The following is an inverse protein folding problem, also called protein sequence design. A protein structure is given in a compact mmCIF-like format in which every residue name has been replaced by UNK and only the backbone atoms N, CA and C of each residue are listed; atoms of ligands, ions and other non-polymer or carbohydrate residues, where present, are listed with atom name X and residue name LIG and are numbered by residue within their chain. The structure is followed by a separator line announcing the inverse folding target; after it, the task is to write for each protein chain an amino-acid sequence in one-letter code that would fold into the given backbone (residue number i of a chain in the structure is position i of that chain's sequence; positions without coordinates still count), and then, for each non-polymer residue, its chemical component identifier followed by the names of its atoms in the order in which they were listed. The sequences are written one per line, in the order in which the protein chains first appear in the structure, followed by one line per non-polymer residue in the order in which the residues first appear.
data_IF_962693846903
#
_entry.id   IF_962693846903
#
_cell.length_a   1.000
_cell.length_b   1.000
_cell.length_c   1.000
_cell.angle_alpha   90.00
_cell.angle_beta   90.00
_cell.angle_gamma   90.00
#
_symmetry.space_group_name_H-M   'P 1'
#
loop_
_entity.id
_entity.type
_entity.pdbx_description
1 polymer ?
#
# COMPACT_ATOMS: atom_id res chain seq x y z
N UNK A 1 10.81 -27.76 -3.56
CA UNK A 1 9.62 -27.28 -2.70
C UNK A 1 9.27 -25.85 -2.76
N UNK A 2 7.99 -25.82 -2.88
CA UNK A 2 7.10 -24.20 -3.12
C UNK A 2 6.93 -24.12 -1.82
N UNK A 3 7.68 -22.60 -1.10
CA UNK A 3 8.27 -22.13 0.12
C UNK A 3 6.76 -21.41 0.21
N UNK A 4 6.08 -21.53 0.71
CA UNK A 4 4.12 -20.81 0.47
C UNK A 4 4.21 -20.95 1.85
N UNK A 5 3.98 -19.72 2.81
CA UNK A 5 3.33 -19.67 4.18
C UNK A 5 2.51 -18.84 4.03
N UNK A 6 1.31 -19.30 4.65
CA UNK A 6 -0.45 -18.75 5.31
C UNK A 6 0.02 -17.56 6.04
N UNK A 7 0.34 -16.24 6.08
CA UNK A 7 0.49 -15.57 7.03
C UNK A 7 -0.40 -14.97 7.27
N UNK A 8 -0.87 -14.07 8.36
CA UNK A 8 -2.11 -12.85 8.30
C UNK A 8 -1.58 -11.76 8.34
N UNK A 9 -2.58 -10.74 7.89
CA UNK A 9 -2.26 -9.55 7.64
C UNK A 9 -2.49 -8.75 8.78
N UNK A 10 -1.57 -8.05 8.97
CA UNK A 10 -1.39 -7.53 10.60
C UNK A 10 -2.00 -6.11 10.50
N UNK A 11 -3.02 -5.86 9.47
CA UNK A 11 -4.28 -4.51 9.16
C UNK A 11 -5.27 -5.16 9.72
N UNK A 12 -5.68 -6.66 8.51
CA UNK A 12 -7.11 -6.93 8.56
C UNK A 12 -7.42 -8.21 9.18
N UNK A 13 -5.97 -8.92 9.52
CA UNK A 13 -6.45 -9.91 10.39
C UNK A 13 -7.02 -11.48 9.23
N UNK A 14 -6.66 -11.27 8.22
CA UNK A 14 -7.21 -12.10 7.17
C UNK A 14 -5.83 -12.76 6.58
N UNK A 15 -6.16 -14.12 6.60
CA UNK A 15 -5.15 -14.75 5.94
C UNK A 15 -5.29 -15.25 4.77
N UNK A 16 -3.95 -14.80 4.50
CA UNK A 16 -3.45 -14.87 2.60
C UNK A 16 -1.93 -15.65 2.33
N UNK A 17 -1.80 -16.29 1.11
CA UNK A 17 -0.35 -16.46 0.74
C UNK A 17 0.52 -15.63 0.44
N UNK A 18 1.75 -15.69 0.89
CA UNK A 18 3.01 -14.96 0.83
C UNK A 18 4.24 -16.14 0.40
N UNK A 19 4.35 -15.90 -0.96
CA UNK A 19 5.25 -16.68 -1.70
C UNK A 19 6.36 -15.67 -2.03
N UNK A 20 7.25 -15.47 -0.71
CA UNK A 20 8.20 -14.97 -0.82
C UNK A 20 9.60 -15.63 -1.58
N UNK A 21 9.24 -16.77 -1.57
CA UNK A 21 10.38 -17.42 -2.16
C UNK A 21 9.62 -17.71 -3.88
N UNK A 22 8.77 -17.34 -4.52
CA UNK A 22 7.90 -17.25 -5.62
C UNK A 22 7.45 -15.62 -5.85
N UNK A 23 8.06 -14.67 -5.53
CA UNK A 23 7.73 -13.23 -5.18
C UNK A 23 6.59 -12.85 -6.21
N UNK A 24 6.54 -13.10 -7.09
CA UNK A 24 5.92 -12.93 -8.75
C UNK A 24 4.62 -13.68 -8.74
N UNK A 25 4.26 -14.43 -7.74
CA UNK A 25 2.93 -15.29 -7.53
C UNK A 25 2.85 -15.13 -5.91
N UNK A 26 2.98 -13.84 -5.28
CA UNK A 26 2.50 -13.36 -4.11
C UNK A 26 1.56 -12.54 -4.53
N UNK A 27 0.34 -12.43 -3.44
CA UNK A 27 -0.78 -11.45 -4.00
C UNK A 27 -0.39 -9.96 -3.68
N UNK A 28 0.90 -9.60 -2.70
CA UNK A 28 1.51 -8.48 -2.88
C UNK A 28 2.06 -7.70 -4.42
N UNK A 29 2.12 -8.63 -5.72
CA UNK A 29 2.54 -8.22 -6.47
C UNK A 29 1.62 -7.64 -7.91
N UNK A 30 0.21 -8.57 -7.17
CA UNK A 30 -1.04 -7.82 -8.09
C UNK A 30 -1.18 -6.32 -8.03
N UNK A 31 -0.50 -6.12 -6.41
CA UNK A 31 -0.70 -4.43 -6.34
C UNK A 31 0.65 -3.22 -7.31
N UNK A 32 0.22 -2.87 -7.53
CA UNK A 32 1.22 -1.92 -8.75
C UNK A 32 1.51 -1.02 -7.70
N UNK A 33 2.31 -0.64 -6.74
CA UNK A 33 2.95 0.32 -5.69
C UNK A 33 4.02 1.02 -6.60
N UNK A 34 4.31 2.47 -6.38
CA UNK A 34 5.35 3.36 -6.43
C UNK A 34 6.28 3.25 -5.10
N UNK A 35 7.70 3.86 -5.44
CA UNK A 35 8.22 3.76 -4.35
C UNK A 35 7.83 4.43 -3.54
N UNK A 36 7.16 5.35 -2.94
CA UNK A 36 6.74 6.22 -1.96
C UNK A 36 5.87 5.76 -1.70
N UNK A 37 5.05 5.06 -2.26
CA UNK A 37 3.77 3.97 -1.34
C UNK A 37 4.52 2.94 -0.55
N UNK A 38 5.57 2.40 -1.48
CA UNK A 38 5.97 1.02 -0.74
C UNK A 38 6.84 1.74 0.41
N UNK A 39 7.64 2.89 0.94
CA UNK A 39 7.94 3.37 1.37
C UNK A 39 7.18 3.67 3.12
N UNK A 40 6.03 4.45 2.34
CA UNK A 40 4.94 5.04 3.53
C UNK A 40 4.18 3.45 4.02
N UNK A 41 3.98 2.16 3.33
CA UNK A 41 3.97 1.68 3.87
C UNK A 41 4.65 0.85 4.61
N UNK A 42 5.82 0.46 4.30
CA UNK A 42 7.09 0.26 5.13
C UNK A 42 7.27 0.85 6.33
N UNK A 43 6.82 1.98 6.65
CA UNK A 43 6.82 2.70 8.21
C UNK A 43 6.17 2.66 8.71
N UNK A 44 4.56 2.10 8.12
CA UNK A 44 2.94 2.12 8.92
C UNK A 44 3.34 0.90 9.30
N UNK A 45 3.96 -0.22 8.46
CA UNK A 45 3.19 -1.89 8.76
C UNK A 45 4.57 -2.76 8.91
N UNK A 46 5.59 -3.42 9.68
CA UNK A 46 5.81 -4.92 9.60
C UNK A 46 5.22 -5.79 9.29
N UNK A 47 6.00 -6.32 8.29
CA UNK A 47 5.33 -7.72 7.48
C UNK A 47 4.63 -7.45 6.35
N UNK A 48 3.89 -8.48 5.82
CA UNK A 48 3.32 -8.87 4.48
C UNK A 48 1.81 -8.34 4.57
N UNK A 49 1.12 -7.53 4.02
CA UNK A 49 -0.18 -7.05 3.72
C UNK A 49 -0.63 -7.79 2.62
N UNK A 50 -2.28 -8.43 2.79
CA UNK A 50 -2.88 -8.64 1.59
C UNK A 50 -3.44 -7.68 0.46
N UNK A 51 -3.72 -8.21 -0.27
CA UNK A 51 -3.66 -7.64 -1.93
C UNK A 51 -4.66 -6.81 -1.35
N UNK A 52 -6.09 -6.71 -0.81
CA UNK A 52 -6.99 -5.68 -0.22
C UNK A 52 -6.81 -4.27 0.14
N UNK A 53 -5.60 -4.82 0.89
CA UNK A 53 -5.15 -3.70 2.26
C UNK A 53 -3.86 -2.38 1.64
N UNK A 54 -3.34 -3.47 0.45
CA UNK A 54 -2.30 -2.84 -0.20
C UNK A 54 -2.81 -1.58 -1.36
N UNK A 55 -4.20 -2.05 -1.97
CA UNK A 55 -5.28 -1.43 -3.05
C UNK A 55 -5.79 0.11 -2.03
N UNK A 56 -6.03 -0.36 -1.05
CA UNK A 56 -6.78 0.55 -0.12
C UNK A 56 -5.75 1.63 0.67
N UNK A 57 -4.62 1.50 0.86
CA UNK A 57 -3.66 2.10 1.59
C UNK A 57 -3.18 3.43 -0.05
N UNK A 58 -2.59 1.96 -1.05
CA UNK A 58 -2.46 2.76 -2.19
C UNK A 58 -3.49 3.79 -2.48
N UNK A 59 -4.54 3.62 -2.46
CA UNK A 59 -6.39 4.80 -2.98
C UNK A 59 -5.70 5.73 -1.56
N UNK A 60 -5.73 5.45 -0.70
CA UNK A 60 -6.07 6.29 0.11
C UNK A 60 -4.70 7.35 -0.21
N UNK A 61 -3.34 7.07 0.04
CA UNK A 61 -2.22 7.83 0.03
C UNK A 61 -2.69 8.73 -1.74
N UNK A 62 -3.06 7.80 -2.61
CA UNK A 62 -3.10 8.86 -4.15
C UNK A 62 -4.20 10.13 -3.41
N UNK A 63 -5.25 9.77 -2.71
CA UNK A 63 -6.72 11.02 -2.43
C UNK A 63 -5.81 11.87 -1.07
N UNK A 64 -4.94 11.28 -0.55
CA UNK A 64 -4.54 12.29 0.38
C UNK A 64 -3.21 13.45 -0.51
N UNK A 65 -2.26 13.23 -1.69
CA UNK A 65 -1.43 13.94 -2.26
C UNK A 65 -2.54 14.77 -2.82
N UNK A 66 -3.51 13.96 -3.90
CA UNK A 66 -4.31 15.30 -4.07
C UNK A 66 -5.24 16.05 -4.16
N UNK A 67 -5.70 15.82 -2.38
CA UNK A 67 -6.05 17.09 -1.61
C UNK A 67 -5.40 17.82 -0.90
N UNK A 68 -3.85 17.56 -0.47
CA UNK A 68 -2.82 18.56 -0.54
C UNK A 68 -2.75 19.81 -1.36
N UNK A 69 -2.30 19.02 -2.93
CA UNK A 69 -2.38 19.69 -4.05
C UNK A 69 -3.22 21.17 -4.41
N UNK A 70 -4.92 20.51 -3.85
CA UNK A 70 -5.93 21.60 -4.55
C UNK A 70 -5.66 22.01 -3.03
N UNK A 71 -5.97 21.96 -1.56
CA UNK A 71 -5.41 22.87 -0.72
C UNK A 71 -4.28 23.85 -0.71
N UNK A 72 -3.55 23.16 -1.49
CA UNK A 72 -1.96 24.70 -1.48
C UNK A 72 -2.54 25.23 -2.64
N UNK A 73 -3.17 25.06 -3.89
CA UNK A 73 -3.87 25.57 -5.49
C UNK A 73 -4.25 27.09 -4.56
N UNK A 74 -5.68 26.57 -4.09
CA UNK A 74 -6.72 27.52 -3.42
C UNK A 74 -5.75 28.21 -2.30
N UNK A 75 -5.03 27.70 -1.54
CA UNK A 75 -3.96 29.11 -1.16
C UNK A 75 -3.43 29.90 -1.62
N UNK A 76 -2.90 29.60 -2.77
CA UNK A 76 -2.13 30.59 -4.08
C UNK A 76 -3.20 31.58 -4.66
N UNK A 77 -4.71 30.79 -4.68
CA UNK A 77 -5.40 31.73 -5.70
C UNK A 77 -6.12 32.96 -4.49
N UNK A 78 -6.13 32.69 -3.12
CA UNK A 78 -7.57 33.37 -2.41
C UNK A 78 -5.96 34.55 -1.43
N UNK A 79 -5.07 34.53 -1.71
CA UNK A 79 -4.12 35.64 -1.31
C UNK A 79 -3.88 37.39 -2.03
N UNK A 80 -4.93 37.50 -2.97
CA UNK A 80 -5.33 38.39 -3.68
C UNK A 80 -6.46 39.06 -3.41
#
# INVERSE_FOLDING_TARGET
MADHETVSCPRCAATFECRVGSILRCQCQEVTLTIAERQHISEQFNGCLCANCLQEIKNNYRQQGFRYKVSRVMKLFGKR
#
